data_IF_894953947429
#
_entry.id   IF_894953947429
#
_cell.length_a   1.000
_cell.length_b   1.000
_cell.length_c   1.000
_cell.angle_alpha   90.00
_cell.angle_beta   90.00
_cell.angle_gamma   90.00
#
_symmetry.space_group_name_H-M   'P 1'
#
loop_
_entity.id
_entity.type
_entity.pdbx_description
1 polymer ?
#
# COMPACT_ATOMS: atom_id res chain seq x y z
N UNK A 1 12.40 30.90 -3.45
CA UNK A 1 11.46 30.14 -4.00
C UNK A 1 10.13 30.45 -3.47
N UNK A 2 8.85 31.14 -4.61
CA UNK A 2 7.93 31.27 -3.45
C UNK A 2 6.67 30.08 -3.32
N UNK A 3 6.18 29.70 -2.52
CA UNK A 3 5.16 28.66 -1.70
C UNK A 3 4.10 28.63 -2.51
N UNK A 4 3.50 27.44 -3.50
CA UNK A 4 2.07 27.39 -4.19
C UNK A 4 1.05 27.50 -3.49
N UNK A 5 0.38 28.16 -3.96
CA UNK A 5 -1.17 28.15 -3.06
C UNK A 5 -2.19 27.21 -2.89
N UNK A 6 -2.71 27.50 -2.70
CA UNK A 6 -3.62 26.10 -1.91
C UNK A 6 -4.95 25.53 -3.62
N UNK A 7 -5.17 26.54 -4.26
CA UNK A 7 -5.87 26.90 -5.69
C UNK A 7 -4.52 26.14 -6.38
N UNK A 8 -3.65 26.34 -6.65
CA UNK A 8 -2.54 25.90 -7.57
C UNK A 8 -2.62 24.30 -7.37
N UNK A 9 -2.22 23.87 -5.79
CA UNK A 9 -2.03 22.37 -5.16
C UNK A 9 -3.46 21.68 -5.93
N UNK A 10 -4.55 22.42 -5.39
CA UNK A 10 -5.37 21.14 -5.56
C UNK A 10 -5.65 21.12 -7.18
N UNK A 11 -4.97 22.44 -8.36
CA UNK A 11 -5.40 21.72 -9.63
C UNK A 11 -4.25 20.73 -10.34
N UNK A 12 -3.18 20.77 -9.21
CA UNK A 12 -2.04 20.13 -9.73
C UNK A 12 -2.65 18.47 -9.61
N UNK A 13 -3.02 18.37 -8.77
CA UNK A 13 -3.80 16.94 -7.84
C UNK A 13 -4.73 16.66 -8.80
N UNK A 14 -5.14 17.16 -9.33
CA UNK A 14 -6.57 17.15 -10.32
C UNK A 14 -6.38 16.28 -11.47
N UNK A 15 -4.95 17.12 -12.07
CA UNK A 15 -4.19 16.57 -13.19
C UNK A 15 -3.47 15.06 -13.21
N UNK A 16 -2.62 14.84 -11.66
CA UNK A 16 -2.19 14.16 -11.56
C UNK A 16 -2.81 13.02 -11.77
N UNK A 17 -4.23 13.27 -10.56
CA UNK A 17 -5.09 11.86 -10.48
C UNK A 17 -5.31 11.54 -11.57
N UNK A 18 -5.92 12.42 -12.80
CA UNK A 18 -6.09 11.80 -14.41
C UNK A 18 -5.21 10.83 -14.98
N UNK A 19 -4.11 11.25 -14.67
CA UNK A 19 -2.63 10.95 -15.35
C UNK A 19 -2.39 9.59 -14.74
N UNK A 20 -2.59 9.08 -13.55
CA UNK A 20 -2.44 8.23 -12.99
C UNK A 20 -3.78 7.18 -12.84
N UNK A 21 -4.78 7.63 -12.59
CA UNK A 21 -6.17 6.79 -13.24
C UNK A 21 -6.47 6.08 -14.52
N UNK A 22 -5.61 6.91 -15.31
CA UNK A 22 -5.73 6.33 -16.82
C UNK A 22 -4.90 5.60 -17.58
N UNK A 23 -4.16 4.96 -17.11
CA UNK A 23 -3.25 4.14 -16.80
C UNK A 23 -4.10 2.55 -16.90
N UNK A 24 -3.18 1.41 -17.51
CA UNK A 24 -3.93 0.12 -17.05
C UNK A 24 -2.35 -0.45 -16.26
N UNK A 25 -2.99 0.24 -15.20
CA UNK A 25 -1.50 -0.43 -13.78
C UNK A 25 -1.28 -1.99 -13.97
N UNK A 26 -2.25 -2.38 -14.01
CA UNK A 26 -2.39 -4.09 -13.57
C UNK A 26 -0.76 -4.63 -13.78
N UNK A 27 -0.74 -4.77 -15.37
CA UNK A 27 0.25 -5.04 -15.99
C UNK A 27 2.00 -4.31 -15.69
N UNK A 28 1.61 -3.15 -15.33
CA UNK A 28 2.90 -2.30 -15.02
C UNK A 28 2.80 -2.64 -13.28
N UNK A 29 2.12 -2.94 -12.44
CA UNK A 29 2.32 -3.14 -11.11
C UNK A 29 3.00 -4.27 -11.01
N UNK A 30 2.30 -5.57 -11.74
CA UNK A 30 3.04 -6.88 -11.84
C UNK A 30 4.77 -6.75 -12.43
N UNK A 31 4.89 -5.81 -13.39
CA UNK A 31 6.61 -5.55 -13.78
C UNK A 31 6.92 -5.30 -12.43
N UNK A 32 6.95 -4.68 -11.70
CA UNK A 32 7.37 -3.69 -10.36
C UNK A 32 7.27 -4.34 -9.24
N UNK A 33 6.19 -5.66 -9.40
CA UNK A 33 6.84 -6.73 -8.10
C UNK A 33 8.45 -7.11 -7.44
N UNK A 34 9.00 -7.00 -8.54
CA UNK A 34 10.21 -7.70 -8.28
C UNK A 34 10.89 -6.92 -7.44
N UNK A 35 11.19 -5.05 -7.94
CA UNK A 35 11.63 -4.62 -7.53
C UNK A 35 11.22 -4.42 -6.19
N UNK A 36 10.13 -4.11 -6.16
CA UNK A 36 8.61 -3.74 -4.82
C UNK A 36 9.63 -5.29 -3.83
N UNK A 37 9.70 -6.32 -4.00
CA UNK A 37 10.11 -7.55 -2.95
C UNK A 37 11.90 -7.16 -2.77
N UNK A 38 12.00 -7.11 -3.36
CA UNK A 38 13.91 -6.89 -3.18
C UNK A 38 13.71 -5.74 -2.13
N UNK A 39 13.12 -4.27 -1.85
CA UNK A 39 12.96 -3.23 -0.95
C UNK A 39 12.54 -3.75 0.35
N UNK A 40 11.09 -3.94 -0.18
CA UNK A 40 10.24 -4.83 0.94
C UNK A 40 11.68 -5.96 2.35
N UNK A 41 12.26 -6.65 1.62
CA UNK A 41 13.02 -7.66 2.01
C UNK A 41 14.33 -7.23 2.69
N UNK A 42 14.60 -5.69 2.27
CA UNK A 42 16.05 -4.95 3.10
C UNK A 42 15.21 -3.60 4.52
N UNK A 43 14.18 -3.69 4.07
CA UNK A 43 13.49 -2.82 5.55
C UNK A 43 13.46 -3.71 6.82
N UNK A 44 14.31 -3.16 7.41
CA UNK A 44 13.87 -3.80 9.05
C UNK A 44 12.93 -2.76 9.55
N UNK A 45 11.52 -3.78 9.52
CA UNK A 45 10.26 -3.43 9.92
C UNK A 45 10.26 -4.41 12.16
N UNK A 46 10.30 -3.41 12.69
CA UNK A 46 9.70 -4.14 13.90
C UNK A 46 8.77 -4.92 14.45
N UNK A 47 8.43 -5.58 14.81
CA UNK A 47 6.97 -6.42 15.89
C UNK A 47 6.02 -5.57 16.10
N UNK A 48 5.14 -5.32 15.99
CA UNK A 48 3.96 -5.02 16.08
C UNK A 48 4.28 -3.17 15.58
N UNK A 49 5.17 -2.89 14.21
CA UNK A 49 5.05 -1.32 13.54
C UNK A 49 3.76 -1.53 12.80
N UNK A 50 3.25 -0.87 12.48
CA UNK A 50 2.40 -0.38 11.20
C UNK A 50 2.54 0.22 10.10
N UNK A 51 2.67 -0.09 9.05
CA UNK A 51 2.95 0.77 7.76
C UNK A 51 2.56 1.73 7.52
N UNK A 52 3.02 2.50 6.57
CA UNK A 52 2.63 3.71 5.55
C UNK A 52 2.90 3.50 4.47
N UNK A 53 2.33 2.60 2.95
CA UNK A 53 2.89 2.67 1.88
C UNK A 53 2.11 3.80 1.07
N UNK A 54 3.02 4.88 0.56
CA UNK A 54 2.31 5.29 -0.12
C UNK A 54 2.79 5.61 -2.03
N UNK A 55 1.68 5.90 -2.19
CA UNK A 55 1.79 5.47 -3.88
C UNK A 55 1.34 3.85 -3.83
N UNK A 56 0.63 3.36 -3.55
CA UNK A 56 0.66 1.68 -2.92
C UNK A 56 0.08 1.01 -4.21
N UNK A 57 -0.29 1.64 -5.11
CA UNK A 57 -0.79 1.21 -6.53
C UNK A 57 -1.96 0.53 -6.21
N UNK A 58 -1.52 -0.74 -6.87
CA UNK A 58 -2.45 -2.12 -6.24
C UNK A 58 -1.72 -2.94 -5.47
N UNK A 59 -1.21 -2.41 -4.47
CA UNK A 59 -0.53 -2.69 -3.18
C UNK A 59 0.33 -3.99 -2.84
N UNK A 60 1.25 -3.55 -3.64
CA UNK A 60 2.41 -4.94 -3.87
C UNK A 60 2.84 -5.45 -2.49
N UNK A 61 3.54 -3.98 -2.23
CA UNK A 61 4.40 -3.92 -1.01
C UNK A 61 3.33 -4.48 0.21
N UNK A 62 2.19 -3.77 0.41
CA UNK A 62 1.51 -3.78 1.47
C UNK A 62 0.93 -5.67 1.39
N UNK A 63 0.59 -6.31 0.44
CA UNK A 63 0.37 -7.49 0.85
C UNK A 63 1.50 -8.31 1.40
N UNK A 64 2.74 -7.94 0.53
CA UNK A 64 3.88 -8.43 1.50
C UNK A 64 3.81 -8.48 2.87
N UNK A 65 3.89 -7.50 3.61
CA UNK A 65 4.01 -7.09 4.80
C UNK A 65 2.80 -7.74 5.10
N UNK A 66 1.48 -7.59 5.16
CA UNK A 66 0.27 -8.75 5.45
C UNK A 66 0.37 -9.49 6.10
N UNK A 67 1.23 -10.42 4.60
CA UNK A 67 1.69 -11.66 5.26
C UNK A 67 2.44 -11.82 6.17
N UNK A 68 3.03 -11.08 6.51
CA UNK A 68 4.35 -11.08 7.15
C UNK A 68 3.28 -10.91 8.56
N UNK A 69 2.45 -10.35 9.04
CA UNK A 69 1.42 -10.46 9.65
C UNK A 69 1.62 -8.76 10.72
N UNK A 70 2.09 -7.69 9.27
CA UNK A 70 2.13 -6.21 9.47
C UNK A 70 0.73 -5.82 9.19
N UNK A 71 0.40 -4.96 10.17
CA UNK A 71 -1.03 -4.09 9.49
C UNK A 71 -0.29 -2.84 9.21
N UNK A 72 -0.79 -2.65 7.85
CA UNK A 72 -0.53 -1.37 6.57
C UNK A 72 -1.79 -0.74 5.94
N UNK A 73 -1.32 0.39 5.94
CA UNK A 73 -2.18 1.01 4.98
C UNK A 73 -1.52 1.90 3.84
N UNK A 74 -2.03 0.96 2.93
CA UNK A 74 -1.84 1.60 1.37
C UNK A 74 -2.54 3.36 0.94
N UNK A 75 -1.83 4.32 0.60
CA UNK A 75 -2.55 4.74 -0.03
C UNK A 75 -1.87 5.72 -1.48
N UNK A 76 -3.15 5.77 -2.25
CA UNK A 76 -2.74 6.46 -3.49
C UNK A 76 -3.74 7.18 -4.34
N UNK A 77 -3.60 8.21 -5.04
CA UNK A 77 -4.44 8.90 -5.59
C UNK A 77 -4.85 8.47 -6.74
N UNK A 78 -4.77 7.74 -7.59
CA UNK A 78 -5.37 6.55 -8.53
C UNK A 78 -6.52 5.68 -7.70
N UNK A 79 -7.66 6.30 -7.47
CA UNK A 79 -9.04 4.76 -6.76
C UNK A 79 -8.73 3.77 -7.53
N UNK A 80 -8.63 3.81 -8.90
CA UNK A 80 -9.05 2.45 -9.45
C UNK A 80 -8.05 1.77 -8.93
N UNK A 81 -6.58 1.78 -8.54
CA UNK A 81 -5.44 1.07 -8.26
C UNK A 81 -5.82 0.32 -6.74
N UNK A 82 -6.55 1.25 -5.75
CA UNK A 82 -6.89 1.25 -4.54
C UNK A 82 -7.89 0.14 -4.46
N UNK A 83 -9.17 0.18 -5.60
CA UNK A 83 -9.85 -0.72 -5.80
C UNK A 83 -9.46 -2.23 -6.41
N UNK A 84 -8.70 -2.19 -6.80
CA UNK A 84 -7.99 -3.50 -7.32
C UNK A 84 -6.39 -4.00 -6.55
N UNK A 85 -6.08 -3.06 -5.60
CA UNK A 85 -5.71 -3.72 -4.30
C UNK A 85 -6.69 -4.41 -3.04
N UNK A 86 -7.61 -3.63 -3.05
CA UNK A 86 -8.83 -4.30 -1.92
C UNK A 86 -9.17 -6.02 -2.87
N UNK A 87 -9.36 -5.44 -4.30
CA UNK A 87 -9.89 -6.92 -4.95
C UNK A 87 -9.02 -8.24 -4.54
N UNK A 88 -7.63 -7.64 -4.84
CA UNK A 88 -6.59 -8.82 -4.42
C UNK A 88 -6.50 -9.28 -2.83
N UNK A 89 -6.38 -8.43 -1.92
CA UNK A 89 -6.41 -8.47 -0.60
C UNK A 89 -7.74 -9.19 -0.23
N UNK A 90 -8.75 -9.53 -0.72
CA UNK A 90 -9.55 -10.27 -0.22
C UNK A 90 -9.49 -11.60 -1.27
N UNK A 91 -8.95 -11.51 -2.40
CA UNK A 91 -8.39 -13.10 -3.36
C UNK A 91 -7.78 -13.93 -2.27
N UNK A 92 -7.03 -13.16 -1.26
CA UNK A 92 -5.90 -13.78 -0.90
C UNK A 92 -6.42 -13.78 0.66
N UNK A 93 -7.53 -13.71 0.95
CA UNK A 93 -8.19 -14.34 2.44
C UNK A 93 -7.51 -12.92 3.62
N UNK A 94 -6.91 -12.21 3.02
CA UNK A 94 -7.11 -11.22 4.25
C UNK A 94 -8.46 -10.28 4.19
N UNK A 95 -8.29 -9.42 6.35
CA UNK A 95 -8.97 -8.36 5.85
C UNK A 95 -9.10 -6.98 5.71
N UNK A 96 -9.46 -6.56 4.89
CA UNK A 96 -9.56 -5.20 4.05
C UNK A 96 -10.71 -4.19 4.03
N UNK A 97 -10.88 -3.51 5.18
CA UNK A 97 -12.16 -2.92 4.93
C UNK A 97 -12.46 -1.55 6.39
N UNK A 98 -11.48 -0.85 6.17
CA UNK A 98 -11.66 0.66 6.10
C UNK A 98 -11.12 1.53 4.82
N UNK A 99 -12.36 2.08 3.93
CA UNK A 99 -12.10 2.70 3.06
C UNK A 99 -12.55 4.26 3.59
N UNK A 100 -12.12 4.98 3.17
CA UNK A 100 -12.39 6.05 3.86
C UNK A 100 -11.93 7.68 2.28
N UNK A 101 -12.84 8.34 1.87
CA UNK A 101 -12.16 9.50 1.23
C UNK A 101 -11.31 9.88 1.67
N UNK A 102 -10.21 9.84 1.22
CA UNK A 102 -9.20 10.83 2.42
C UNK A 102 -9.29 12.45 1.64
N UNK A 103 -8.19 13.38 2.75
CA UNK A 103 -8.22 14.49 2.29
C UNK A 103 -7.65 14.52 1.22
N UNK A 104 -8.11 15.67 0.23
CA UNK A 104 -7.16 16.10 -1.02
C UNK A 104 -7.44 14.92 -2.09
N UNK A 105 -8.40 14.14 -2.02
CA UNK A 105 -8.78 12.91 -3.02
C UNK A 105 -7.74 11.56 -3.03
N UNK A 106 -6.85 11.41 -1.89
CA UNK A 106 -5.87 10.45 -1.99
C UNK A 106 -6.95 9.36 -1.13
N UNK A 107 -6.91 8.25 -1.63
CA UNK A 107 -7.50 7.02 -1.38
C UNK A 107 -6.78 6.05 -0.81
N UNK A 108 -7.38 5.26 0.46
CA UNK A 108 -6.75 4.52 1.21
C UNK A 108 -6.98 3.15 1.43
N UNK A 109 -6.53 2.31 1.75
CA UNK A 109 -6.88 0.55 1.93
C UNK A 109 -5.97 0.13 2.92
N UNK A 110 -6.47 0.10 4.30
CA UNK A 110 -5.89 -0.62 5.19
C UNK A 110 -6.32 -2.10 4.99
N UNK A 111 -5.10 -2.97 5.32
CA UNK A 111 -4.84 -4.35 5.53
C UNK A 111 -4.50 -4.95 6.97
N UNK A 112 -5.24 -5.66 6.88
CA UNK A 112 -5.15 -6.73 8.82
C UNK A 112 -5.37 -7.80 8.14
N UNK A 113 -4.52 -8.38 9.07
CA UNK A 113 -4.57 -10.56 9.50
C UNK A 113 -5.63 -10.56 10.47
N UNK A 114 -6.61 -11.27 9.98
CA UNK A 114 -7.46 -11.85 11.72
C UNK A 114 -7.01 -13.39 11.54
N UNK A 115 -6.49 -13.62 10.50
CA UNK A 115 -5.85 -15.26 10.70
C UNK A 115 -4.00 -15.14 11.50
N UNK A 116 -3.58 -14.43 11.82
CA UNK A 116 -2.41 -14.10 12.88
C UNK A 116 -2.84 -14.82 14.01
N UNK A 117 -2.92 -16.10 14.26
CA UNK A 117 -2.40 -16.93 15.31
C UNK A 117 -0.99 -16.24 15.60
N UNK A 118 -0.37 -15.76 17.13
CA UNK A 118 0.57 -15.30 17.07
C UNK A 118 1.43 -16.67 17.08
N UNK A 119 2.19 -17.22 15.81
CA UNK A 119 3.00 -18.37 15.70
C UNK A 119 4.30 -17.79 15.93
N UNK A 120 4.61 -18.33 17.27
CA UNK A 120 5.96 -17.54 18.02
C UNK A 120 6.91 -18.24 17.01
N UNK A 121 7.28 -17.87 15.86
CA UNK A 121 8.32 -18.51 14.85
C UNK A 121 9.26 -17.21 14.07
N UNK A 122 8.16 -16.21 13.97
CA UNK A 122 8.30 -15.40 12.57
C UNK A 122 9.70 -14.30 13.17
N UNK A 123 10.01 -14.05 14.46
CA UNK A 123 11.28 -13.65 15.08
C UNK A 123 12.02 -14.33 15.49
N UNK A 124 12.23 -16.03 15.76
CA UNK A 124 13.45 -16.07 15.82
C UNK A 124 14.17 -15.95 14.81
N UNK A 125 13.69 -16.06 13.48
CA UNK A 125 14.61 -16.63 12.13
C UNK A 125 15.10 -15.55 11.40
N UNK A 126 15.23 -13.89 11.69
CA UNK A 126 16.16 -12.93 11.59
C UNK A 126 17.21 -12.87 11.51
N UNK A 127 17.54 -13.70 13.42
CA UNK A 127 18.70 -12.71 13.82
C UNK A 127 19.45 -14.43 14.50
N UNK A 128 19.59 -15.61 13.60
CA UNK A 128 20.56 -16.10 13.84
C UNK A 128 21.68 -16.00 12.10
N UNK A 129 21.39 -14.52 11.75
CA UNK A 129 22.43 -13.97 10.69
C UNK A 129 22.96 -12.53 10.77
#
# INVERSE_FOLDING_TARGET
>A
MSTPTSKEMGSLTARLKEIWTAGDDDRFSRYLEGGAREFYERLTIAPGCHLLDVACGSSQLALMAAKDCIEVTGVDIAGNLVERARARTQAEGLDGADWEPGLHQIVSVTIRTSKCERSGFYRLLRKGA
#
